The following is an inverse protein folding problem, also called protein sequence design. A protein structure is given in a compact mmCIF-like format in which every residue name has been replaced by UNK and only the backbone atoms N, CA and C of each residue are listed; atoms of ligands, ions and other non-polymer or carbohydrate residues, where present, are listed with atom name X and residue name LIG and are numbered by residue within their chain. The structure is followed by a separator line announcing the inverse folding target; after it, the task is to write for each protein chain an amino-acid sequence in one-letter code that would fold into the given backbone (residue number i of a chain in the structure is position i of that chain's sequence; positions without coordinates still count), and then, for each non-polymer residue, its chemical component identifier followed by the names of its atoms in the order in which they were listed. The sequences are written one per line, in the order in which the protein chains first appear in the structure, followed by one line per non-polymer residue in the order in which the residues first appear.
data_IF_092303798832
#
_entry.id   IF_092303798832
#
_cell.length_a   1.000
_cell.length_b   1.000
_cell.length_c   1.000
_cell.angle_alpha   90.00
_cell.angle_beta   90.00
_cell.angle_gamma   90.00
#
_symmetry.space_group_name_H-M   'P 1'
#
loop_
_entity.id
_entity.type
_entity.pdbx_description
1 polymer ?
#
# COMPACT_ATOMS: atom_id res chain seq x y z
N UNK A 1 11.10 -5.81 -5.00
CA UNK A 1 10.40 -5.44 -3.98
C UNK A 1 9.54 -4.40 -4.27
N UNK A 2 8.14 -5.13 -3.94
CA UNK A 2 6.62 -4.00 -3.88
C UNK A 2 6.11 -4.17 -2.73
N UNK A 3 5.07 -3.25 -2.91
CA UNK A 3 3.93 -2.79 -2.27
C UNK A 3 2.32 -3.24 -2.51
N UNK A 4 2.07 -3.95 -3.64
CA UNK A 4 0.74 -4.33 -4.21
C UNK A 4 0.82 -5.98 -4.84
N UNK A 5 0.50 -6.50 -4.45
CA UNK A 5 0.54 -7.78 -4.73
C UNK A 5 -0.15 -8.08 -5.95
N UNK A 6 -1.36 -7.45 -6.17
CA UNK A 6 -2.48 -7.93 -7.48
C UNK A 6 -1.41 -7.04 -8.29
N UNK A 7 -1.05 -6.18 -8.37
CA UNK A 7 -0.74 -5.29 -9.34
C UNK A 7 0.90 -6.09 -10.22
N UNK A 8 1.92 -6.86 -9.02
CA UNK A 8 3.29 -6.94 -9.31
C UNK A 8 3.27 -8.83 -9.26
N UNK A 9 1.92 -9.39 -8.62
CA UNK A 9 2.44 -10.71 -8.33
C UNK A 9 2.49 -11.68 -9.30
N UNK A 10 1.90 -11.21 -10.45
CA UNK A 10 2.37 -11.99 -12.17
C UNK A 10 3.52 -12.07 -12.88
N UNK A 11 4.56 -11.31 -11.83
CA UNK A 11 5.81 -11.11 -12.28
C UNK A 11 6.68 -12.50 -11.59
N UNK A 12 6.02 -12.84 -10.67
CA UNK A 12 6.70 -13.82 -9.32
C UNK A 12 5.87 -15.24 -10.01
N UNK A 13 5.50 -15.39 -10.84
CA UNK A 13 4.57 -16.50 -11.30
C UNK A 13 5.64 -17.38 -11.09
N UNK A 14 5.48 -18.84 -9.80
CA UNK A 14 6.17 -19.85 -9.83
C UNK A 14 7.68 -19.94 -9.06
N UNK A 15 7.62 -18.88 -8.28
CA UNK A 15 9.03 -18.19 -7.86
C UNK A 15 8.30 -17.94 -6.30
N UNK A 16 9.76 -18.32 -5.25
CA UNK A 16 9.55 -18.31 -3.65
C UNK A 16 9.98 -16.30 -3.61
N UNK A 17 8.58 -16.03 -2.69
CA UNK A 17 8.66 -14.65 -2.40
C UNK A 17 8.03 -14.81 -0.47
N UNK A 18 8.55 -13.71 -0.29
CA UNK A 18 8.01 -13.28 1.27
C UNK A 18 6.88 -12.11 0.89
N UNK A 19 6.00 -12.14 2.42
CA UNK A 19 5.48 -11.21 2.60
C UNK A 19 5.91 -10.47 3.70
N UNK A 20 6.11 -9.54 4.26
CA UNK A 20 6.05 -8.46 5.24
C UNK A 20 5.13 -7.66 5.47
N UNK A 21 4.34 -8.58 6.77
CA UNK A 21 3.16 -7.20 6.89
C UNK A 21 2.46 -6.54 7.92
N UNK A 22 2.54 -5.50 8.02
CA UNK A 22 2.44 -4.53 9.72
C UNK A 22 0.67 -4.46 9.46
N UNK A 23 -0.13 -4.84 8.32
CA UNK A 23 -1.38 -4.55 8.08
C UNK A 23 -2.66 -5.82 8.11
N UNK A 24 -3.60 -6.05 8.72
CA UNK A 24 -4.27 -7.29 8.56
C UNK A 24 -4.92 -7.33 6.73
N UNK A 25 -4.86 -6.42 6.02
CA UNK A 25 -5.45 -6.89 4.37
C UNK A 25 -3.94 -7.42 4.03
N UNK A 26 -2.74 -7.76 4.36
CA UNK A 26 -1.81 -8.42 4.17
C UNK A 26 -2.21 -9.67 4.02
N UNK A 27 -2.94 -10.13 5.01
CA UNK A 27 -3.36 -11.61 4.52
C UNK A 27 -4.17 -11.90 3.04
N UNK A 28 -5.07 -11.03 2.38
CA UNK A 28 -5.74 -11.66 1.28
C UNK A 28 -4.59 -11.04 0.30
N UNK A 29 -3.19 -10.31 0.47
CA UNK A 29 -2.60 -10.06 -0.20
C UNK A 29 -1.62 -11.21 -0.96
N UNK A 30 -1.70 -11.96 0.72
CA UNK A 30 -0.73 -13.30 0.84
C UNK A 30 -1.46 -14.65 0.41
N UNK A 31 -2.63 -14.46 0.36
CA UNK A 31 -3.23 -15.92 -0.08
C UNK A 31 -3.42 -15.12 -1.91
N UNK A 32 -3.63 -13.94 -2.52
CA UNK A 32 -3.30 -13.98 -3.79
C UNK A 32 -1.87 -14.36 -4.19
N UNK A 33 -1.36 -14.03 -3.59
CA UNK A 33 0.15 -14.41 -3.99
C UNK A 33 0.53 -16.17 -4.05
N UNK A 34 -0.27 -16.73 -3.30
CA UNK A 34 0.33 -18.39 -2.76
C UNK A 34 -0.36 -18.50 -3.89
N UNK A 35 -1.55 -18.25 -4.58
CA UNK A 35 -2.36 -18.84 -5.93
C UNK A 35 -1.13 -18.60 -6.96
N UNK A 36 -0.40 -17.77 -6.97
CA UNK A 36 0.79 -17.41 -8.38
C UNK A 36 2.19 -18.02 -7.87
N UNK A 37 2.36 -17.60 -6.97
CA UNK A 37 3.82 -18.29 -6.47
C UNK A 37 3.94 -19.17 -6.62
N UNK A 38 5.58 -20.07 -6.50
CA UNK A 38 5.34 -21.73 -5.49
C UNK A 38 5.35 -21.24 -4.28
N UNK A 39 6.24 -20.36 -3.60
CA UNK A 39 6.44 -20.39 -1.94
C UNK A 39 6.03 -18.93 -1.92
N UNK A 40 5.37 -18.92 -0.51
CA UNK A 40 4.98 -17.48 0.29
C UNK A 40 5.01 -18.15 1.67
N UNK A 41 6.51 -17.19 1.51
CA UNK A 41 6.94 -17.17 3.54
C UNK A 41 6.06 -15.35 4.04
N UNK A 42 5.67 -15.56 4.86
CA UNK A 42 4.89 -14.41 5.77
C UNK A 42 5.28 -14.31 6.91
N UNK A 43 6.00 -12.81 7.38
CA UNK A 43 6.09 -12.42 8.25
C UNK A 43 5.44 -11.30 9.06
N UNK A 44 5.24 -11.63 10.16
CA UNK A 44 4.04 -10.51 10.85
C UNK A 44 4.98 -9.40 11.66
N UNK A 45 5.11 -8.33 11.18
CA UNK A 45 5.70 -7.50 11.66
C UNK A 45 4.78 -6.38 12.81
N UNK A 46 3.60 -6.33 12.77
CA UNK A 46 2.70 -5.79 13.74
C UNK A 46 1.55 -7.68 14.01
N UNK A 47 1.04 -7.45 15.08
CA UNK A 47 0.13 -8.85 15.39
C UNK A 47 -1.22 -8.46 14.78
N UNK A 48 -1.61 -9.45 13.97
CA UNK A 48 -3.06 -9.39 13.46
C UNK A 48 -3.59 -10.65 13.45
N UNK A 49 -4.86 -10.49 12.96
CA UNK A 49 -5.61 -12.16 12.46
C UNK A 49 -4.78 -12.97 11.44
N UNK A 50 -4.83 -14.32 11.75
CA UNK A 50 -4.10 -15.16 10.34
C UNK A 50 -5.16 -15.95 10.12
N UNK A 51 -5.30 -16.57 9.60
CA UNK A 51 -6.75 -17.81 9.26
C UNK A 51 -6.06 -18.98 9.78
N UNK A 52 -7.10 -20.00 9.72
CA UNK A 52 -6.75 -21.14 11.26
C UNK A 52 -5.54 -22.02 9.95
N UNK A 53 -5.83 -22.32 8.39
CA UNK A 53 -4.89 -22.78 7.70
C UNK A 53 -4.48 -21.90 6.07
N UNK A 54 -3.54 -21.35 6.34
CA UNK A 54 -3.36 -20.11 5.74
C UNK A 54 -2.51 -21.32 4.36
N UNK A 55 -2.86 -20.61 2.96
CA UNK A 55 -1.96 -21.03 1.88
C UNK A 55 -0.69 -20.49 1.80
N UNK A 56 -0.15 -19.93 2.90
CA UNK A 56 1.47 -19.44 2.86
C UNK A 56 2.00 -19.90 4.24
N UNK A 57 2.94 -20.00 4.06
CA UNK A 57 4.07 -20.53 5.46
C UNK A 57 4.20 -19.28 6.38
N UNK A 58 3.48 -19.38 7.67
CA UNK A 58 3.99 -18.35 8.49
C UNK A 58 5.65 -18.18 9.16
N UNK A 59 6.08 -17.45 9.06
CA UNK A 59 7.60 -17.08 9.82
C UNK A 59 8.04 -16.34 11.26
N UNK A 60 8.93 -17.36 11.61
CA UNK A 60 9.22 -16.57 12.97
C UNK A 60 10.22 -16.08 12.33
N UNK A 61 11.21 -14.80 13.37
CA UNK A 61 11.86 -13.52 13.46
C UNK A 61 11.29 -12.46 12.98
N UNK A 62 12.01 -11.60 13.40
CA UNK A 62 11.94 -10.02 12.86
C UNK A 62 12.47 -9.18 11.70
N UNK A 63 12.00 -9.45 11.09
CA UNK A 63 13.18 -8.80 9.67
C UNK A 63 13.44 -7.31 10.16
N UNK A 64 14.96 -7.41 9.83
CA UNK A 64 15.73 -6.43 10.10
C UNK A 64 16.01 -5.31 8.81
N UNK A 65 16.63 -6.44 7.77
CA UNK A 65 16.67 -5.39 6.90
C UNK A 65 16.71 -6.17 5.14
N UNK A 66 16.83 -5.97 4.14
CA UNK A 66 16.58 -6.46 3.04
C UNK A 66 17.78 -6.26 2.18
N UNK A 67 18.79 -6.97 1.61
CA UNK A 67 19.82 -6.66 0.91
C UNK A 67 19.55 -7.28 -0.35
N UNK A 68 19.57 -7.11 -1.94
CA UNK A 68 20.24 -6.80 -3.07
C UNK A 68 21.43 -7.98 -3.35
N UNK A 69 21.20 -8.76 -3.90
CA UNK A 69 22.50 -10.31 -3.83
C UNK A 69 21.98 -10.63 -5.36
N UNK A 70 22.99 -10.27 -6.39
CA UNK A 70 22.77 -10.50 -7.80
C UNK A 70 21.59 -10.51 -8.54
N UNK A 71 20.68 -11.83 -8.59
CA UNK A 71 19.48 -11.90 -8.85
C UNK A 71 18.45 -11.70 -7.47
N UNK A 72 18.63 -12.05 -6.72
CA UNK A 72 17.64 -12.37 -5.49
C UNK A 72 17.88 -11.05 -4.56
N UNK A 73 16.89 -11.22 -3.14
CA UNK A 73 16.53 -10.28 -2.21
C UNK A 73 17.08 -11.17 -0.73
N UNK A 74 18.46 -10.86 -0.22
CA UNK A 74 18.02 -11.47 0.87
C UNK A 74 17.80 -10.93 1.71
N UNK A 75 16.46 -11.21 2.78
CA UNK A 75 16.38 -10.95 4.01
C UNK A 75 16.99 -11.50 5.05
N UNK A 76 17.22 -10.19 6.14
CA UNK A 76 18.04 -10.52 7.25
C UNK A 76 16.62 -10.67 8.49
N UNK A 77 16.90 -11.32 9.23
CA UNK A 77 16.26 -11.47 10.20
C UNK A 77 16.81 -11.65 11.34
N UNK A 78 15.81 -11.44 12.81
CA UNK A 78 17.19 -12.32 14.31
C UNK A 78 17.39 -13.30 14.11
N UNK A 79 16.40 -14.11 13.35
CA UNK A 79 16.49 -15.65 13.56
C UNK A 79 17.34 -16.30 11.98
N UNK A 80 18.02 -15.25 11.07
CA UNK A 80 19.01 -15.58 9.97
C UNK A 80 18.54 -14.95 8.75
N UNK A 81 18.94 -15.32 7.71
CA UNK A 81 19.46 -14.42 6.55
C UNK A 81 18.15 -15.87 5.38
N UNK A 82 17.40 -15.47 4.48
CA UNK A 82 16.46 -15.97 3.57
C UNK A 82 16.57 -15.53 2.23
N UNK A 83 16.82 -16.45 1.19
CA UNK A 83 16.63 -15.56 -0.05
C UNK A 83 15.24 -15.41 -0.56
N UNK A 84 15.16 -14.98 -1.40
CA UNK A 84 13.35 -14.67 -2.18
C UNK A 84 14.12 -14.26 -3.61
N UNK A 85 13.04 -14.41 -4.18
CA UNK A 85 12.84 -13.93 -5.42
C UNK A 85 12.42 -12.05 -5.71
N UNK A 86 10.91 -12.38 -4.68
CA UNK A 86 10.65 -11.22 -4.37
C UNK A 86 10.27 -11.12 -3.07
N UNK A 87 10.06 -9.63 -2.59
CA UNK A 87 9.22 -9.36 -1.35
C UNK A 87 8.47 -8.10 -1.18
N UNK A 88 7.03 -8.82 -1.06
CA UNK A 88 6.04 -7.83 -0.82
C UNK A 88 5.97 -7.21 0.81
N UNK A 89 6.06 -5.77 0.76
CA UNK A 89 5.88 -5.26 2.09
C UNK A 89 4.42 -4.56 2.52
N UNK A 90 3.83 -4.69 3.29
CA UNK A 90 2.33 -4.57 3.63
C UNK A 90 2.41 -4.13 4.41
N UNK A 91 1.83 -2.40 4.80
CA UNK A 91 1.74 -1.58 5.58
C UNK A 91 0.76 -0.29 5.81
N UNK A 92 0.18 -0.10 6.81
CA UNK A 92 -0.41 0.39 7.39
C UNK A 92 -0.05 2.08 6.23
N UNK A 93 -1.00 2.52 5.92
CA UNK A 93 -0.67 4.30 5.13
C UNK A 93 -0.23 5.10 6.55
N UNK A 94 0.04 6.49 6.09
CA UNK A 94 0.33 7.45 7.21
C UNK A 94 -1.04 8.00 6.96
N UNK A 95 -1.82 8.06 8.56
CA UNK A 95 -2.71 8.86 8.42
C UNK A 95 -3.18 10.38 7.95
N UNK A 96 -3.79 10.60 7.09
CA UNK A 96 -3.95 11.87 6.50
C UNK A 96 -4.12 12.95 7.38
N UNK A 97 -4.66 13.14 8.24
CA UNK A 97 -4.57 14.38 9.42
C UNK A 97 -3.69 14.29 10.55
N UNK A 98 -2.58 13.54 10.12
CA UNK A 98 -0.83 13.91 10.96
C UNK A 98 -0.74 15.06 9.88
N UNK A 99 -0.91 15.11 8.66
CA UNK A 99 -0.58 15.86 7.36
C UNK A 99 -0.52 17.31 7.31
N UNK A 100 -2.16 17.62 7.93
CA UNK A 100 -2.47 18.72 7.86
C UNK A 100 -3.75 18.78 9.05
N UNK A 101 -3.28 20.20 10.01
CA UNK A 101 -4.10 20.22 10.76
C UNK A 101 -5.31 20.50 11.01
N UNK A 102 -6.83 19.77 11.01
CA UNK A 102 -7.60 20.19 10.57
C UNK A 102 -8.34 19.91 9.38
N UNK A 103 -7.19 18.99 9.24
CA UNK A 103 -8.22 18.22 7.96
C UNK A 103 -9.12 16.97 8.54
N UNK A 104 -10.46 16.81 7.89
CA UNK A 104 -10.91 15.54 8.18
C UNK A 104 -10.66 14.38 7.76
N UNK A 105 -11.13 13.23 8.40
CA UNK A 105 -10.66 11.82 7.69
C UNK A 105 -12.20 11.30 8.01
N UNK A 106 -12.59 10.27 7.13
CA UNK A 106 -13.40 9.57 7.36
C UNK A 106 -12.61 8.05 7.27
N UNK A 107 -12.03 7.17 8.69
CA UNK A 107 -11.09 6.24 8.81
C UNK A 107 -10.42 6.38 7.95
N UNK A 108 -9.85 5.93 7.41
CA UNK A 108 -8.24 6.00 6.57
C UNK A 108 -8.61 6.92 5.20
N UNK A 109 -9.77 7.53 5.25
CA UNK A 109 -9.52 8.00 3.75
C UNK A 109 -9.58 10.05 3.85
N UNK A 110 -9.63 10.27 3.16
CA UNK A 110 -9.98 11.34 2.91
C UNK A 110 -11.26 12.31 2.28
N UNK A 111 -12.21 12.56 2.93
CA UNK A 111 -13.48 13.10 1.97
C UNK A 111 -13.01 14.13 1.62
N UNK A 112 -14.12 13.46 0.28
CA UNK A 112 -13.93 15.36 -0.71
C UNK A 112 -14.98 15.06 -1.58
N UNK A 113 -15.38 16.43 -1.90
CA UNK A 113 -16.16 16.56 -2.65
C UNK A 113 -16.33 16.64 -4.23
N UNK A 114 -17.03 16.63 -5.51
CA UNK A 114 -16.93 16.05 -6.74
C UNK A 114 -15.86 16.86 -7.42
N UNK A 115 -15.80 18.49 -6.82
CA UNK A 115 -14.58 18.50 -7.37
C UNK A 115 -12.98 18.44 -6.56
N UNK A 116 -12.35 17.21 -5.72
CA UNK A 116 -11.69 17.15 -5.35
C UNK A 116 -11.28 17.68 -4.09
N UNK A 117 -12.08 18.62 -3.49
CA UNK A 117 -12.26 19.85 -2.46
C UNK A 117 -12.28 19.20 -1.38
N UNK A 118 -11.36 19.22 -0.25
CA UNK A 118 -11.47 18.65 1.29
C UNK A 118 -12.07 19.68 2.18
N UNK A 119 -12.35 19.58 3.10
CA UNK A 119 -13.19 20.07 4.13
C UNK A 119 -11.91 21.82 4.26
N UNK A 120 -10.76 21.51 4.12
CA UNK A 120 -9.58 22.95 4.18
C UNK A 120 -9.98 23.66 2.82
N UNK A 121 -10.22 24.96 2.60
CA UNK A 121 -9.63 26.02 1.80
C UNK A 121 -8.75 25.78 1.43
N UNK A 122 -8.55 25.56 -0.69
CA UNK A 122 -7.36 26.11 -0.87
C UNK A 122 -6.79 24.07 -1.05
N UNK A 123 -6.97 23.18 -0.21
CA UNK A 123 -6.64 22.27 -0.27
C UNK A 123 -7.46 20.63 -1.16
N UNK A 124 -6.94 20.00 -1.77
CA UNK A 124 -7.44 19.09 -2.55
C UNK A 124 -6.66 17.64 -2.44
N UNK A 125 -7.71 16.90 -2.73
CA UNK A 125 -7.19 15.20 -2.18
C UNK A 125 -7.48 14.20 -3.58
N UNK A 126 -6.90 13.48 -3.62
CA UNK A 126 -7.25 12.70 -5.29
C UNK A 126 -6.12 11.25 -5.05
N UNK A 127 -6.93 10.48 -5.96
CA UNK A 127 -6.33 8.64 -6.03
C UNK A 127 -6.49 8.31 -4.32
N UNK A 128 -5.46 7.27 -3.66
CA UNK A 128 -5.93 6.16 -2.89
C UNK A 128 -6.31 6.90 -1.53
N UNK A 129 -5.97 7.60 -1.52
CA UNK A 129 -6.18 8.84 -0.11
C UNK A 129 -7.57 9.57 0.04
N UNK A 130 -8.30 9.18 -0.99
CA UNK A 130 -9.37 9.61 -1.22
C UNK A 130 -10.54 8.37 -1.13
N UNK A 131 -10.08 7.16 -1.08
CA UNK A 131 -11.01 5.70 -1.00
C UNK A 131 -11.11 4.94 -1.62
N UNK A 132 -11.69 3.59 -1.79
CA UNK A 132 -11.58 2.64 -3.01
C UNK A 132 -12.07 3.26 -4.24
N UNK A 133 -12.14 2.36 -5.66
CA UNK A 133 -10.79 1.29 -5.99
C UNK A 133 -9.73 2.03 -5.67
N UNK A 134 -8.79 1.23 -4.89
CA UNK A 134 -7.02 1.40 -4.89
C UNK A 134 -6.81 1.33 -6.22
N UNK A 135 -6.67 2.49 -7.56
CA UNK A 135 -6.73 1.85 -8.91
C UNK A 135 -5.59 3.27 -9.84
N UNK A 136 -5.07 2.72 -10.77
CA UNK A 136 -4.28 4.06 -11.11
C UNK A 136 -5.09 5.02 -12.07
N UNK A 137 -6.46 4.18 -12.76
CA UNK A 137 -7.07 4.71 -13.62
C UNK A 137 -8.14 5.81 -12.82
N UNK A 138 -8.31 5.23 -11.52
CA UNK A 138 -8.86 6.33 -10.62
C UNK A 138 -8.28 7.50 -9.85
N UNK A 139 -6.88 7.29 -9.57
CA UNK A 139 -5.89 8.62 -9.09
C UNK A 139 -5.79 9.18 -10.27
N UNK A 140 -6.05 8.47 -11.56
CA UNK A 140 -5.49 9.57 -12.93
C UNK A 140 -6.61 10.93 -13.04
N UNK A 141 -7.49 9.84 -13.10
CA UNK A 141 -9.16 11.06 -13.11
C UNK A 141 -9.61 11.71 -12.01
N UNK A 142 -9.28 11.41 -10.85
CA UNK A 142 -9.82 12.49 -9.59
C UNK A 142 -8.38 13.18 -9.39
N UNK A 143 -7.17 12.97 -9.84
CA UNK A 143 -5.81 13.95 -10.33
C UNK A 143 -6.20 15.32 -10.98
N UNK A 144 -6.67 14.95 -12.49
CA UNK A 144 -6.96 15.40 -13.28
C UNK A 144 -8.50 16.47 -12.80
N UNK A 145 -9.63 15.81 -11.91
CA UNK A 145 -10.62 16.63 -12.04
C UNK A 145 -9.93 17.74 -10.22
N UNK A 146 -8.67 17.45 -9.58
CA UNK A 146 -8.33 18.49 -8.78
C UNK A 146 -7.44 19.42 -9.77
N UNK A 147 -6.40 19.06 -10.17
CA UNK A 147 -6.03 19.83 -11.04
C UNK A 147 -6.99 21.12 -11.43
N UNK A 148 -8.01 20.67 -12.34
CA UNK A 148 -8.90 21.64 -12.78
C UNK A 148 -9.74 22.23 -12.09
N UNK A 149 -9.94 22.02 -10.31
CA UNK A 149 -10.38 22.62 -9.32
C UNK A 149 -9.44 23.48 -9.27
N UNK A 150 -8.38 22.73 -8.47
CA UNK A 150 -7.24 24.20 -8.03
C UNK A 150 -6.93 25.12 -8.84
N UNK A 151 -6.68 24.99 -10.03
CA UNK A 151 -6.70 26.35 -11.19
C UNK A 151 -8.03 27.04 -11.64
N UNK A 152 -9.34 26.84 -11.57
CA UNK A 152 -10.51 27.77 -11.55
C UNK A 152 -10.44 28.51 -10.16
N UNK A 153 -10.30 27.68 -9.02
CA UNK A 153 -9.87 28.41 -7.64
C UNK A 153 -8.98 29.71 -7.81
N UNK A 154 -7.74 29.25 -8.03
CA UNK A 154 -6.93 30.45 -8.03
C UNK A 154 -7.20 31.44 -9.17
N UNK A 155 -7.88 31.53 -10.03
CA UNK A 155 -8.44 32.40 -11.11
C UNK A 155 -9.52 32.85 -10.72
N UNK A 156 -9.97 32.83 -9.64
CA UNK A 156 -11.14 33.36 -9.40
C UNK A 156 -10.23 33.99 -8.08
N UNK A 157 -9.34 33.70 -7.29
CA UNK A 157 -8.48 34.85 -6.44
C UNK A 157 -7.88 35.23 -6.63
N UNK A 158 -7.27 35.67 -8.38
CA UNK A 158 -6.60 36.76 -8.90
C UNK A 158 -7.31 37.77 -9.38
N UNK A 159 -8.59 37.66 -9.58
CA UNK A 159 -9.67 38.87 -9.70
C UNK A 159 -10.35 39.71 -8.92
N UNK A 160 -9.84 39.20 -7.11
CA UNK A 160 -10.72 39.92 -6.31
C UNK A 160 -9.50 40.49 -5.91
#
# INVERSE_FOLDING_TARGET
MSWCGTCDGMFYRGKKVAVLSAWAGGVEEAEFLAGLASEVDYYLLAQHAQPENPPYRLCEGKPQSIRHEENQLVLVTDAGEYRYDGIFIFRPAVSPDTLLPGLKTEGAFIPVDRRMATNLPRVYACGDCTGQPLQIAKAVGEGNVAAISASADLSKGARA
#
